data_IF_873925703865
#
_entry.id   IF_873925703865
#
_cell.length_a   1.000
_cell.length_b   1.000
_cell.length_c   1.000
_cell.angle_alpha   90.00
_cell.angle_beta   90.00
_cell.angle_gamma   90.00
#
_symmetry.space_group_name_H-M   'P 1'
#
loop_
_entity.id
_entity.type
_entity.pdbx_description
1 polymer ?
#
# COMPACT_ATOMS: atom_id res chain seq x y z
N UNK A 1 -20.42 3.09 13.34
CA UNK A 1 -20.59 2.82 11.46
C UNK A 1 -20.88 1.01 11.41
N UNK A 2 -22.37 1.42 10.89
CA UNK A 2 -23.26 0.16 10.38
C UNK A 2 -22.51 -0.66 9.29
N UNK A 3 -22.24 -1.81 9.66
CA UNK A 3 -22.07 -2.75 9.04
C UNK A 3 -22.30 -2.91 7.23
N UNK A 4 -23.04 -2.17 6.96
CA UNK A 4 -23.56 -1.62 5.36
C UNK A 4 -22.36 -0.78 4.73
N UNK A 5 -22.27 0.02 5.91
CA UNK A 5 -21.62 1.18 5.31
C UNK A 5 -19.88 0.75 5.45
N UNK A 6 -19.61 -0.11 6.17
CA UNK A 6 -17.84 -1.05 6.09
C UNK A 6 -17.62 -1.53 4.76
N UNK A 7 -19.31 -2.59 4.41
CA UNK A 7 -18.66 -2.81 2.94
C UNK A 7 -18.76 -2.04 2.26
N UNK A 8 -19.56 -1.32 1.99
CA UNK A 8 -19.21 -0.11 0.90
C UNK A 8 -18.08 0.55 0.97
N UNK A 9 -17.55 1.23 1.54
CA UNK A 9 -16.33 1.26 1.87
C UNK A 9 -15.83 0.58 1.84
N UNK A 10 -15.18 -0.63 1.74
CA UNK A 10 -14.25 -1.76 0.55
C UNK A 10 -15.04 -1.64 -0.08
N UNK A 11 -15.75 -2.03 -0.82
CA UNK A 11 -16.76 -2.03 -1.92
C UNK A 11 -15.67 -0.92 -2.89
N UNK A 12 -15.64 0.60 -2.27
CA UNK A 12 -15.40 1.78 -3.03
C UNK A 12 -13.81 1.74 -2.68
N UNK A 13 -13.02 0.94 -2.20
CA UNK A 13 -11.21 0.64 -2.47
C UNK A 13 -10.89 -0.35 -2.95
N UNK A 14 -12.13 -1.53 -3.44
CA UNK A 14 -11.84 -2.38 -4.61
C UNK A 14 -12.33 -1.39 -5.60
N UNK A 15 -13.02 -0.93 -5.86
CA UNK A 15 -13.45 -0.15 -7.11
C UNK A 15 -12.14 1.00 -7.68
N UNK A 16 -11.59 1.71 -6.49
CA UNK A 16 -10.69 2.40 -6.63
C UNK A 16 -8.91 1.50 -7.69
N UNK A 17 -8.65 0.51 -6.92
CA UNK A 17 -8.05 -0.39 -7.06
C UNK A 17 -8.14 -0.39 -8.75
N UNK A 18 -9.08 -1.34 -8.93
CA UNK A 18 -9.43 -1.50 -10.24
C UNK A 18 -8.91 -0.40 -11.50
N UNK A 19 -9.74 0.55 -11.07
CA UNK A 19 -10.13 2.13 -11.84
C UNK A 19 -9.08 2.43 -12.27
N UNK A 20 -8.30 2.78 -11.19
CA UNK A 20 -6.61 3.67 -11.17
C UNK A 20 -5.24 2.24 -11.58
N UNK A 21 -5.57 1.29 -11.67
CA UNK A 21 -4.48 0.39 -11.94
C UNK A 21 -4.33 0.76 -13.45
N UNK A 22 -4.78 0.90 -14.39
CA UNK A 22 -4.23 1.24 -15.93
C UNK A 22 -3.65 2.89 -15.73
N UNK A 23 -4.35 3.43 -14.97
CA UNK A 23 -4.04 5.29 -15.23
C UNK A 23 -2.56 5.24 -14.40
N UNK A 24 -2.29 4.02 -13.53
CA UNK A 24 -0.74 4.18 -12.45
C UNK A 24 0.13 3.55 -13.15
N UNK A 25 -0.20 2.53 -13.71
CA UNK A 25 0.97 1.69 -15.17
C UNK A 25 1.13 3.03 -16.03
N UNK A 26 0.36 3.55 -16.92
CA UNK A 26 0.21 4.60 -17.72
C UNK A 26 1.68 6.06 -17.38
N UNK A 27 1.19 6.16 -15.76
CA UNK A 27 1.98 7.25 -15.47
C UNK A 27 3.51 6.97 -15.05
N UNK A 28 3.76 5.40 -14.85
CA UNK A 28 5.07 4.97 -14.74
C UNK A 28 5.68 4.86 -15.95
N UNK A 29 5.08 4.45 -17.04
CA UNK A 29 5.55 4.62 -18.39
C UNK A 29 6.36 5.94 -18.69
N UNK A 30 5.10 7.23 -18.21
CA UNK A 30 6.34 8.70 -18.67
C UNK A 30 7.02 8.99 -17.60
N UNK A 31 6.62 8.88 -16.22
CA UNK A 31 7.59 9.59 -15.52
C UNK A 31 8.62 8.75 -14.63
N UNK A 32 8.56 7.33 -14.42
CA UNK A 32 9.46 6.29 -14.17
C UNK A 32 8.71 5.43 -13.05
N UNK A 33 8.80 4.03 -12.83
CA UNK A 33 7.95 3.36 -11.54
C UNK A 33 8.53 3.76 -9.86
N UNK A 34 9.46 4.52 -10.05
CA UNK A 34 10.18 4.54 -8.89
C UNK A 34 9.11 6.19 -8.27
N UNK A 35 9.36 6.64 -9.50
CA UNK A 35 8.63 8.30 -8.45
C UNK A 35 7.38 7.79 -8.49
N UNK A 36 6.60 7.24 -9.28
CA UNK A 36 5.29 6.68 -9.20
C UNK A 36 4.86 5.86 -7.66
N UNK A 37 5.85 5.10 -7.43
CA UNK A 37 5.61 4.25 -6.28
C UNK A 37 5.79 5.17 -4.89
N UNK A 38 7.14 5.93 -5.23
CA UNK A 38 6.94 6.92 -4.10
C UNK A 38 5.60 7.87 -3.62
N UNK A 39 5.15 8.30 -4.61
CA UNK A 39 4.27 9.03 -4.76
C UNK A 39 2.94 8.25 -4.44
N UNK A 40 2.94 6.76 -5.05
CA UNK A 40 1.80 6.08 -4.09
C UNK A 40 1.83 5.76 -2.80
N UNK A 41 3.64 5.31 -1.99
CA UNK A 41 3.57 5.38 -0.72
C UNK A 41 3.48 6.33 -0.01
N UNK A 42 3.71 7.77 0.06
CA UNK A 42 2.96 9.11 0.43
C UNK A 42 2.32 9.17 0.66
N UNK A 43 1.13 8.81 -0.60
CA UNK A 43 -0.75 8.98 -0.30
C UNK A 43 -0.98 7.84 0.70
N UNK A 44 -0.70 7.00 0.66
CA UNK A 44 -0.82 5.70 1.60
C UNK A 44 -0.71 5.87 2.77
N UNK A 45 0.48 6.72 3.48
CA UNK A 45 0.51 7.04 4.44
C UNK A 45 -0.23 8.11 4.81
N UNK A 46 -0.29 9.12 4.03
CA UNK A 46 -1.24 10.18 4.29
C UNK A 46 -2.65 10.02 4.53
N UNK A 47 -3.05 8.89 4.06
CA UNK A 47 -4.56 7.81 3.84
C UNK A 47 -4.96 7.83 5.59
N UNK A 48 -3.81 6.63 6.61
CA UNK A 48 -3.94 6.76 7.20
C UNK A 48 -3.87 7.59 8.23
N UNK A 49 -2.87 8.75 8.44
CA UNK A 49 -3.26 9.74 8.98
C UNK A 49 -4.30 10.27 8.99
N UNK A 50 -5.14 10.75 7.88
CA UNK A 50 -6.35 11.05 7.82
C UNK A 50 -7.55 10.06 7.97
N UNK A 51 -7.43 8.60 7.72
CA UNK A 51 -8.67 8.25 8.35
C UNK A 51 -9.31 7.89 9.54
N UNK A 52 -9.16 8.33 10.45
CA UNK A 52 -9.68 8.62 11.52
C UNK A 52 -10.40 10.15 11.65
N UNK A 53 -9.89 10.95 10.86
CA UNK A 53 -10.47 12.20 10.63
C UNK A 53 -11.01 12.18 9.80
N UNK A 54 -11.51 11.71 8.47
CA UNK A 54 -12.33 11.58 7.69
C UNK A 54 -13.39 10.26 7.53
N UNK A 55 -13.47 9.39 8.35
CA UNK A 55 -14.38 8.17 8.43
C UNK A 55 -15.85 8.68 8.45
N UNK A 56 -16.46 9.84 9.50
CA UNK A 56 -17.22 9.80 9.53
C UNK A 56 -17.81 11.28 8.73
N UNK A 57 -16.74 11.65 7.81
CA UNK A 57 -17.42 12.65 7.13
C UNK A 57 -17.45 12.17 5.46
N UNK A 58 -18.12 12.69 4.71
CA UNK A 58 -18.58 12.48 2.49
C UNK A 58 -17.35 12.56 2.39
N UNK A 59 -15.97 13.11 2.88
CA UNK A 59 -14.91 13.13 2.04
C UNK A 59 -13.87 11.77 1.92
N UNK A 60 -14.10 10.63 3.19
CA UNK A 60 -14.29 9.42 3.06
C UNK A 60 -14.22 8.47 2.01
N UNK A 61 -15.47 9.10 0.97
CA UNK A 61 -15.18 8.33 -0.22
C UNK A 61 -14.18 8.55 -1.27
N UNK A 62 -14.24 9.60 -1.65
CA UNK A 62 -12.92 9.62 -2.43
C UNK A 62 -11.72 9.54 -1.80
N UNK A 63 -11.78 9.66 -0.77
CA UNK A 63 -10.20 9.40 -0.36
C UNK A 63 -10.16 7.69 0.16
N UNK A 64 -10.95 7.23 0.17
CA UNK A 64 -10.39 5.23 0.41
C UNK A 64 -10.68 5.11 -1.05
N UNK A 65 -11.69 5.77 -1.92
CA UNK A 65 -11.40 5.23 -3.67
C UNK A 65 -9.62 5.48 -4.16
N UNK A 66 -9.18 6.58 -4.01
CA UNK A 66 -7.87 6.72 -4.07
C UNK A 66 -6.81 6.09 -3.41
N UNK A 67 -7.15 6.08 -2.01
CA UNK A 67 -6.04 4.80 -1.29
C UNK A 67 -6.05 3.29 -1.58
N UNK A 68 -7.35 3.03 -2.26
CA UNK A 68 -6.91 1.29 -2.47
C UNK A 68 -6.47 1.53 -3.74
N UNK A 69 -6.38 2.74 -4.70
CA UNK A 69 -5.95 2.54 -5.90
C UNK A 69 -3.96 3.05 -5.50
N UNK A 70 -4.11 3.52 -4.45
CA UNK A 70 -2.60 3.91 -4.21
C UNK A 70 -1.73 2.70 -3.75
N UNK A 71 -2.42 2.04 -2.41
CA UNK A 71 -1.95 0.93 -2.00
C UNK A 71 -1.18 -0.09 -2.50
N UNK A 72 -2.11 -0.51 -3.56
CA UNK A 72 -1.82 -1.75 -4.57
C UNK A 72 -1.10 -1.10 -5.81
N UNK A 73 -1.34 0.35 -6.39
CA UNK A 73 -0.40 0.50 -6.98
C UNK A 73 1.22 0.45 -6.26
N UNK A 74 1.54 0.22 -5.11
CA UNK A 74 2.77 0.04 -4.80
C UNK A 74 3.45 -1.38 -5.06
N UNK A 75 2.78 -1.92 -5.33
CA UNK A 75 2.85 -3.44 -5.61
C UNK A 75 3.55 -3.55 -6.97
N UNK A 76 2.46 -3.24 -7.58
CA UNK A 76 2.44 -3.10 -9.03
C UNK A 76 3.91 -2.11 -9.38
N UNK A 77 4.50 -1.03 -9.08
CA UNK A 77 5.40 -0.19 -9.34
C UNK A 77 6.76 -1.08 -8.94
N UNK A 78 6.08 -1.57 -8.01
CA UNK A 78 7.72 -2.35 -7.36
C UNK A 78 7.73 -3.55 -8.06
N UNK A 79 7.04 -4.04 -8.80
CA UNK A 79 7.49 -5.08 -10.24
C UNK A 79 7.67 -4.91 -10.94
N UNK A 80 7.23 -3.77 -11.39
CA UNK A 80 7.74 -3.02 -13.12
C UNK A 80 9.41 -2.64 -12.69
N UNK A 81 9.32 -2.32 -11.64
CA UNK A 81 11.24 -1.82 -11.19
C UNK A 81 12.12 -3.26 -11.00
N UNK A 82 11.17 -4.41 -10.55
CA UNK A 82 11.77 -5.78 -10.96
C UNK A 82 12.65 -6.15 -12.09
N UNK A 83 10.77 -5.99 -12.86
CA UNK A 83 11.35 -6.23 -14.37
C UNK A 83 11.89 -5.59 -14.75
N UNK A 84 12.57 -4.26 -14.88
CA UNK A 84 13.44 -3.15 -15.31
C UNK A 84 15.19 -3.17 -14.64
N UNK A 85 15.40 -4.43 -13.84
CA UNK A 85 16.62 -4.25 -13.32
C UNK A 85 16.91 -6.17 -13.35
N UNK A 86 16.19 -6.80 -13.50
CA UNK A 86 16.19 -7.99 -13.13
C UNK A 86 15.30 -8.80 -14.59
N UNK A 87 16.62 -9.91 -15.09
CA UNK A 87 15.68 -11.12 -16.56
C UNK A 87 16.23 -12.47 -15.86
N UNK A 88 15.73 -13.00 -16.75
CA UNK A 88 15.71 -14.39 -16.67
C UNK A 88 15.23 -15.01 -14.83
N UNK A 89 16.48 -15.94 -14.65
CA UNK A 89 16.05 -16.42 -12.83
C UNK A 89 16.04 -15.59 -12.11
N UNK A 90 16.66 -14.89 -11.85
CA UNK A 90 16.72 -13.47 -10.79
C UNK A 90 15.78 -12.80 -10.65
N UNK A 91 14.60 -12.68 -12.09
CA UNK A 91 13.00 -11.98 -11.94
C UNK A 91 12.33 -13.13 -11.45
N UNK A 92 11.98 -14.00 -11.93
CA UNK A 92 11.04 -15.37 -11.19
C UNK A 92 11.44 -15.12 -9.82
N UNK A 93 12.42 -15.84 -8.87
CA UNK A 93 12.79 -15.71 -7.62
C UNK A 93 12.50 -14.12 -7.16
N UNK A 94 12.41 -12.62 -7.54
CA UNK A 94 11.81 -12.02 -7.32
C UNK A 94 10.87 -11.83 -7.32
N UNK A 95 10.10 -12.49 -8.07
CA UNK A 95 8.35 -12.47 -7.68
C UNK A 95 7.90 -13.55 -7.08
N UNK A 96 8.79 -14.68 -7.18
CA UNK A 96 8.55 -15.79 -6.10
C UNK A 96 8.39 -14.75 -4.40
N UNK A 97 8.99 -14.09 -4.39
CA UNK A 97 9.74 -13.57 -3.20
C UNK A 97 8.87 -12.53 -2.51
N UNK A 98 8.26 -11.72 -3.57
CA UNK A 98 6.80 -10.72 -3.56
C UNK A 98 5.79 -11.52 -2.99
N UNK A 99 5.56 -12.71 -4.03
CA UNK A 99 4.28 -13.40 -3.46
C UNK A 99 4.32 -13.98 -2.31
N UNK A 100 5.68 -14.96 -1.67
CA UNK A 100 5.74 -14.84 -0.32
C UNK A 100 5.41 -14.12 0.68
N UNK A 101 5.93 -12.99 0.48
CA UNK A 101 5.83 -11.77 1.19
C UNK A 101 4.34 -11.28 1.26
N UNK A 102 3.49 -11.77 0.50
CA UNK A 102 1.81 -11.49 0.34
C UNK A 102 1.60 -12.42 1.19
N UNK A 103 2.17 -13.37 1.30
CA UNK A 103 1.34 -14.47 1.71
C UNK A 103 2.03 -14.46 3.77
N UNK A 104 3.05 -14.34 3.85
CA UNK A 104 3.43 -13.83 5.36
C UNK A 104 2.54 -12.56 5.92
N UNK A 105 1.83 -11.53 4.56
CA UNK A 105 1.39 -10.11 5.57
C UNK A 105 0.04 -10.67 5.54
N UNK A 106 -0.13 -11.38 4.90
CA UNK A 106 -2.06 -12.25 4.91
C UNK A 106 -2.25 -12.69 6.30
N UNK A 107 -0.96 -13.56 6.65
CA UNK A 107 -1.17 -14.54 7.82
C UNK A 107 -0.84 -13.51 8.79
N UNK A 108 0.38 -12.85 9.27
CA UNK A 108 0.58 -12.26 9.90
C UNK A 108 -0.27 -10.76 10.27
N UNK A 109 -0.47 -10.25 9.75
CA UNK A 109 -1.63 -8.99 9.70
C UNK A 109 -2.32 -9.38 10.53
N UNK A 110 -3.61 -10.07 10.33
CA UNK A 110 -5.10 -10.18 10.77
C UNK A 110 -5.01 -10.60 12.28
N UNK A 111 -4.13 -11.37 13.00
CA UNK A 111 -4.16 -11.66 14.53
C UNK A 111 -3.29 -10.36 14.41
N UNK A 112 -2.52 -9.81 14.32
CA UNK A 112 -1.98 -8.26 14.76
C UNK A 112 -2.29 -7.15 15.62
N UNK A 113 -3.50 -6.96 13.82
CA UNK A 113 -4.61 -5.99 14.06
C UNK A 113 -5.57 -6.42 15.11
N UNK A 114 -5.93 -7.85 14.97
CA UNK A 114 -6.96 -8.49 15.66
C UNK A 114 -6.41 -8.60 17.31
N UNK A 115 -5.75 -8.67 18.04
CA UNK A 115 -5.00 -8.47 19.21
C UNK A 115 -4.49 -6.92 19.35
N UNK A 116 -4.05 -6.47 18.66
CA UNK A 116 -4.08 -5.03 18.97
C UNK A 116 -5.66 -3.65 18.92
N UNK A 117 -6.49 -4.68 18.30
CA UNK A 117 -7.85 -4.21 19.16
C UNK A 117 -8.41 -5.12 19.95
N UNK A 118 -8.01 -5.89 20.13
CA UNK A 118 -8.55 -6.61 21.82
C UNK A 118 -8.08 -5.63 22.88
N UNK A 119 -6.87 -5.81 22.65
CA UNK A 119 -6.02 -4.53 23.88
C UNK A 119 -6.42 -3.02 23.96
N UNK A 120 -6.49 -2.83 22.47
CA UNK A 120 -6.48 -1.35 22.61
C UNK A 120 -8.35 -0.94 22.29
N UNK A 121 -8.73 -1.85 22.06
CA UNK A 121 -10.27 -1.59 21.19
C UNK A 121 -9.94 -0.91 19.93
N UNK A 122 -11.46 -0.28 19.16
CA UNK A 122 -11.22 0.20 18.03
C UNK A 122 -9.98 1.27 17.54
N UNK A 123 -9.28 2.03 18.05
CA UNK A 123 -8.59 2.18 18.19
C UNK A 123 -7.00 1.56 17.97
N UNK A 124 -6.92 0.38 17.66
CA UNK A 124 -6.10 -0.58 17.68
C UNK A 124 -5.98 -0.49 16.21
N UNK A 125 -6.64 -0.89 15.60
CA UNK A 125 -6.88 -0.77 13.94
C UNK A 125 -6.14 0.15 13.33
N UNK A 126 -6.20 1.47 13.33
CA UNK A 126 -5.59 2.64 12.65
C UNK A 126 -4.24 2.88 13.51
N UNK A 127 -3.67 2.56 14.51
CA UNK A 127 -2.49 2.82 15.49
C UNK A 127 -1.47 1.13 14.72
N UNK A 128 -2.25 -0.03 14.37
CA UNK A 128 -1.42 -1.01 13.47
C UNK A 128 -1.26 -0.51 12.19
N UNK A 129 -1.94 -0.43 11.42
CA UNK A 129 -1.93 0.31 10.49
C UNK A 129 -0.78 1.25 9.44
N UNK A 130 -1.19 2.66 10.63
CA UNK A 130 -0.01 3.58 10.72
C UNK A 130 1.35 3.22 11.23
N UNK A 131 1.35 2.43 11.83
CA UNK A 131 3.21 1.68 12.46
C UNK A 131 3.40 1.04 11.28
N UNK A 132 2.53 0.05 10.42
CA UNK A 132 2.80 -0.90 9.13
C UNK A 132 3.71 -0.08 8.06
N UNK A 133 2.75 1.13 7.70
CA UNK A 133 2.70 2.38 6.46
C UNK A 133 4.11 3.01 7.03
N UNK A 134 4.58 3.44 8.11
CA UNK A 134 5.56 3.93 8.52
C UNK A 134 7.04 3.52 8.33
N UNK A 135 6.77 1.75 8.91
CA UNK A 135 8.12 1.16 8.54
C UNK A 135 8.27 0.84 6.99
N UNK A 136 7.18 0.70 6.21
CA UNK A 136 7.40 0.36 4.89
C UNK A 136 7.83 2.16 4.12
N UNK A 137 7.51 3.21 4.66
CA UNK A 137 7.88 4.51 4.35
C UNK A 137 9.41 4.36 4.61
N UNK A 138 9.87 4.20 5.82
CA UNK A 138 11.06 3.89 6.40
C UNK A 138 12.35 2.76 5.66
N UNK A 139 11.64 1.95 5.09
CA UNK A 139 12.44 1.15 4.23
C UNK A 139 12.35 1.38 2.75
N UNK A 140 11.61 2.11 2.55
CA UNK A 140 11.61 2.66 1.47
C UNK A 140 12.36 3.69 1.06
N UNK A 141 12.69 4.44 1.99
CA UNK A 141 14.16 5.67 2.01
C UNK A 141 15.41 5.08 2.28
N UNK A 142 15.28 4.10 3.56
CA UNK A 142 16.50 3.25 3.07
C UNK A 142 17.10 2.79 2.37
N UNK A 143 16.10 1.94 1.58
CA UNK A 143 17.01 1.45 0.09
C UNK A 143 17.02 2.16 -0.77
N UNK A 144 16.58 3.48 -0.80
CA UNK A 144 17.11 4.69 -1.97
C UNK A 144 18.75 5.46 -1.72
N UNK A 145 18.98 5.19 -0.35
CA UNK A 145 20.21 5.68 0.27
C UNK A 145 21.56 4.89 0.10
N UNK A 146 21.38 3.32 -0.29
CA UNK A 146 22.01 1.75 -0.74
C UNK A 146 22.85 2.06 -1.92
N UNK A 147 21.65 2.24 -3.02
CA UNK A 147 21.91 2.81 -4.25
C UNK A 147 22.82 3.76 -5.00
N UNK A 148 22.96 5.25 -4.21
CA UNK A 148 24.19 5.79 -4.22
C UNK A 148 24.99 5.71 -3.76
N UNK A 149 25.52 4.50 -3.05
CA UNK A 149 26.62 4.03 -2.41
C UNK A 149 27.79 3.26 -3.48
N UNK A 150 26.86 2.94 -4.24
CA UNK A 150 27.77 1.78 -5.47
C UNK A 150 27.37 2.23 -6.84
N UNK A 151 27.52 3.37 -7.14
CA UNK A 151 28.10 4.42 -8.10
C UNK A 151 29.31 5.02 -8.11
#
# INVERSE_FOLDING_TARGET
>A
ITETRMSALLSAMIAGNIAMQVPLGLLAERLSARLVRLACVAITVLGCVLLPLLIESPLIWPMIFVWGAVSYGIYTMSIIELGERFTGSALVAGNAAFSLMWGVGGIAVPPLAGGAMDVMGARGLPITLGLMCLALAIASLAGGRKASIVR
#
